data_IF_696846012057
#
_entry.id   IF_696846012057
#
_cell.length_a   1.000
_cell.length_b   1.000
_cell.length_c   1.000
_cell.angle_alpha   90.00
_cell.angle_beta   90.00
_cell.angle_gamma   90.00
#
_symmetry.space_group_name_H-M   'P 1'
#
loop_
_entity.id
_entity.type
_entity.pdbx_description
1 polymer ?
#
# COMPACT_ATOMS: atom_id res chain seq x y z
N UNK A 1 -13.43 20.72 -6.00
CA UNK A 1 -13.13 19.80 -5.18
C UNK A 1 -14.49 20.10 -4.18
N UNK A 2 -15.74 18.89 -3.88
CA UNK A 2 -16.66 19.09 -3.47
C UNK A 2 -17.48 18.26 -3.07
N UNK A 3 -17.66 16.57 -3.68
CA UNK A 3 -18.41 15.53 -3.37
C UNK A 3 -18.04 14.92 -1.93
N UNK A 4 -16.61 14.38 -2.16
CA UNK A 4 -16.10 13.84 -1.31
C UNK A 4 -15.96 13.88 0.51
N UNK A 5 -15.86 15.22 0.76
CA UNK A 5 -15.30 15.81 1.35
C UNK A 5 -17.38 16.08 1.93
N UNK A 6 -17.89 16.57 1.38
CA UNK A 6 -19.45 16.73 1.78
C UNK A 6 -19.83 15.41 2.58
N UNK A 7 -19.54 14.00 1.98
CA UNK A 7 -19.65 13.04 2.42
C UNK A 7 -18.92 12.85 3.78
N UNK A 8 -18.09 12.79 4.00
CA UNK A 8 -16.97 12.84 5.45
C UNK A 8 -17.78 13.06 6.15
N UNK A 9 -17.63 14.77 6.11
CA UNK A 9 -18.37 15.56 7.02
C UNK A 9 -19.83 15.19 7.45
N UNK A 10 -20.15 14.88 6.44
CA UNK A 10 -21.54 14.46 7.03
C UNK A 10 -22.10 13.11 8.18
N UNK A 11 -21.03 11.99 7.56
CA UNK A 11 -20.44 11.03 8.46
C UNK A 11 -20.42 11.19 9.45
N UNK A 12 -18.91 12.16 9.61
CA UNK A 12 -18.74 12.51 10.62
C UNK A 12 -19.26 13.16 11.92
N UNK A 13 -20.08 14.25 11.38
CA UNK A 13 -21.71 14.72 12.00
C UNK A 13 -22.70 13.30 12.72
N UNK A 14 -22.98 12.72 11.59
CA UNK A 14 -23.65 11.31 11.99
C UNK A 14 -23.23 10.91 12.68
N UNK A 15 -22.13 10.46 13.39
CA UNK A 15 -21.09 9.35 14.18
C UNK A 15 -20.86 10.45 15.06
N UNK A 16 -21.27 11.43 15.48
CA UNK A 16 -20.64 12.29 17.00
C UNK A 16 -18.81 12.51 17.00
N UNK A 17 -18.29 11.93 15.94
CA UNK A 17 -16.93 11.99 16.51
C UNK A 17 -16.29 12.98 15.94
N UNK A 18 -15.56 13.92 15.88
CA UNK A 18 -14.46 14.96 15.88
C UNK A 18 -13.44 14.63 15.29
N UNK A 19 -13.28 15.21 14.12
CA UNK A 19 -12.24 14.99 13.40
C UNK A 19 -10.70 16.00 13.35
N UNK A 20 -10.14 15.82 14.86
CA UNK A 20 -9.45 15.91 15.28
C UNK A 20 -7.89 16.03 13.94
N UNK A 21 -7.68 16.90 13.22
CA UNK A 21 -6.53 16.51 12.37
C UNK A 21 -5.22 16.54 12.80
N UNK A 22 -4.93 15.00 13.08
CA UNK A 22 -3.45 14.69 13.88
C UNK A 22 -2.50 15.53 12.80
N UNK A 23 -1.33 15.91 13.28
CA UNK A 23 -0.17 16.44 12.43
C UNK A 23 0.75 15.48 11.44
N UNK A 24 0.24 14.11 11.84
CA UNK A 24 0.22 13.09 10.84
C UNK A 24 -0.47 12.85 9.64
N UNK A 25 -1.59 13.42 9.69
CA UNK A 25 -2.85 13.75 9.03
C UNK A 25 -2.60 15.14 7.67
N UNK A 26 -1.65 15.25 6.98
CA UNK A 26 -1.01 16.41 6.14
C UNK A 26 -2.87 16.89 5.69
N UNK A 27 -3.43 17.91 5.55
CA UNK A 27 -4.55 18.82 5.13
C UNK A 27 -4.35 18.45 3.66
N UNK A 28 -5.46 17.73 2.85
CA UNK A 28 -5.55 18.02 1.24
C UNK A 28 -5.48 19.53 1.12
N UNK A 29 -4.57 19.91 1.20
CA UNK A 29 -5.04 21.54 0.45
C UNK A 29 -4.72 22.22 -1.05
N UNK A 30 -5.51 23.12 -0.83
CA UNK A 30 -5.49 23.69 -2.59
C UNK A 30 -3.97 23.46 -3.35
N UNK A 31 -2.53 23.94 -2.73
CA UNK A 31 -1.25 23.66 -3.09
C UNK A 31 -0.77 22.14 -3.53
N UNK A 32 -0.79 21.55 -2.52
CA UNK A 32 -1.17 20.17 -2.20
C UNK A 32 -1.62 19.29 -3.79
N UNK A 33 -3.13 19.62 -3.83
CA UNK A 33 -3.60 18.86 -4.91
C UNK A 33 -3.29 19.68 -6.38
N UNK A 34 -3.12 20.44 -6.56
CA UNK A 34 -2.03 21.45 -7.70
C UNK A 34 -0.91 20.90 -7.80
N UNK A 35 -0.12 20.65 -6.95
CA UNK A 35 1.33 20.02 -6.59
C UNK A 35 0.95 18.66 -7.59
N UNK A 36 -0.06 17.78 -6.81
CA UNK A 36 -0.23 16.05 -7.26
C UNK A 36 -0.61 16.41 -8.61
N UNK A 37 -1.14 17.00 -8.95
CA UNK A 37 -2.14 16.86 -10.48
C UNK A 37 -0.44 17.24 -11.50
N UNK A 38 0.10 18.19 -10.86
CA UNK A 38 1.94 18.31 -11.80
C UNK A 38 2.68 17.44 -11.86
N UNK A 39 2.80 16.26 -10.71
CA UNK A 39 3.46 15.07 -10.95
C UNK A 39 2.59 14.71 -11.57
N UNK A 40 1.28 14.24 -11.19
CA UNK A 40 0.47 13.12 -11.92
C UNK A 40 0.56 13.61 -13.48
N UNK A 41 1.02 14.47 -14.22
CA UNK A 41 1.27 15.22 -15.36
C UNK A 41 2.48 14.68 -16.13
N UNK A 42 3.79 15.05 -15.09
CA UNK A 42 4.88 14.77 -15.33
C UNK A 42 4.96 13.22 -15.56
N UNK A 43 4.45 12.65 -14.89
CA UNK A 43 4.06 11.11 -14.91
C UNK A 43 3.77 10.52 -16.61
N UNK A 44 2.53 11.29 -16.81
CA UNK A 44 1.49 11.06 -18.13
C UNK A 44 2.97 11.22 -19.30
N UNK A 45 3.54 12.10 -19.25
CA UNK A 45 4.31 13.07 -20.02
C UNK A 45 5.96 11.89 -19.90
N UNK A 46 5.58 11.36 -18.75
CA UNK A 46 7.24 9.86 -18.86
C UNK A 46 6.70 8.86 -19.29
N UNK A 47 5.47 8.67 -19.22
CA UNK A 47 5.10 6.93 -20.19
C UNK A 47 4.89 7.26 -21.39
N UNK A 48 4.39 8.59 -22.12
CA UNK A 48 4.93 9.10 -23.71
C UNK A 48 5.99 8.72 -24.28
N UNK A 49 7.26 8.80 -23.19
CA UNK A 49 8.33 8.82 -24.10
C UNK A 49 8.65 7.27 -23.71
N UNK A 50 8.48 6.81 -22.30
CA UNK A 50 9.44 5.61 -22.50
C UNK A 50 7.89 4.49 -21.81
N UNK A 51 8.19 3.26 -22.56
CA UNK A 51 7.48 2.27 -22.68
C UNK A 51 7.43 1.37 -21.37
N UNK A 52 6.35 1.54 -20.17
CA UNK A 52 6.34 1.67 -18.73
C UNK A 52 6.67 -0.05 -18.55
N UNK A 53 6.17 -0.84 -19.84
CA UNK A 53 6.09 -2.24 -19.85
C UNK A 53 7.43 -2.69 -21.04
N UNK A 54 8.18 -2.39 -20.91
CA UNK A 54 9.26 -3.05 -22.06
C UNK A 54 9.36 -4.63 -22.34
N UNK A 55 9.03 -4.91 -23.42
CA UNK A 55 8.98 -6.60 -23.62
C UNK A 55 10.63 -7.02 -22.86
N UNK A 56 10.03 -7.96 -21.23
CA UNK A 56 10.97 -8.42 -20.56
C UNK A 56 10.28 -9.84 -20.08
N UNK A 57 11.21 -10.75 -19.75
CA UNK A 57 10.83 -11.54 -18.76
C UNK A 57 11.05 -11.66 -17.54
N UNK A 58 11.30 -10.75 -17.10
CA UNK A 58 11.99 -10.08 -15.45
C UNK A 58 11.26 -9.51 -15.08
N UNK A 59 10.63 -9.24 -13.88
CA UNK A 59 9.43 -8.51 -13.27
C UNK A 59 10.79 -7.14 -12.82
N UNK A 60 10.70 -5.63 -12.91
CA UNK A 60 11.55 -4.99 -12.92
C UNK A 60 10.34 -3.90 -11.79
N UNK A 61 10.39 -2.97 -10.78
CA UNK A 61 10.05 -2.18 -9.94
C UNK A 61 10.48 -0.89 -11.26
N UNK A 62 9.25 -0.44 -11.83
CA UNK A 62 9.15 0.77 -11.99
C UNK A 62 9.71 1.74 -11.48
N UNK A 63 9.86 1.97 -10.01
CA UNK A 63 10.43 3.31 -9.40
C UNK A 63 11.86 2.93 -9.41
N UNK A 64 12.70 1.94 -9.29
CA UNK A 64 13.74 1.84 -8.69
C UNK A 64 14.84 1.28 -10.03
N UNK A 65 13.94 0.45 -10.63
CA UNK A 65 14.70 0.01 -12.04
C UNK A 65 15.30 -1.35 -11.45
N UNK A 66 15.02 -1.96 -10.63
CA UNK A 66 15.49 -3.57 -9.74
C UNK A 66 14.93 -4.65 -10.45
N UNK A 67 15.58 -5.17 -11.32
CA UNK A 67 15.64 -6.04 -11.75
C UNK A 67 14.91 -6.96 -10.48
N UNK A 68 13.79 -8.37 -10.76
CA UNK A 68 13.70 -9.42 -9.48
C UNK A 68 14.88 -10.16 -9.25
N UNK A 69 15.35 -10.71 -8.47
CA UNK A 69 16.11 -11.71 -7.70
C UNK A 69 15.48 -12.84 -7.66
N UNK A 70 15.94 -13.75 -7.56
CA UNK A 70 14.96 -15.53 -7.28
C UNK A 70 14.22 -15.47 -6.02
N UNK A 71 15.28 -14.51 -4.77
CA UNK A 71 14.02 -15.27 -3.55
C UNK A 71 12.62 -13.52 -3.58
N UNK A 72 12.32 -13.03 -4.43
CA UNK A 72 11.62 -11.80 -4.67
C UNK A 72 10.49 -13.12 -5.34
N UNK A 73 9.56 -12.88 -3.91
CA UNK A 73 7.77 -13.50 -4.17
C UNK A 73 6.77 -12.43 -4.29
N UNK A 74 6.90 -11.29 -4.23
CA UNK A 74 5.60 -10.73 -4.51
C UNK A 74 4.75 -10.83 -5.06
N UNK A 75 4.45 -10.54 -6.61
CA UNK A 75 3.81 -11.15 -7.33
C UNK A 75 3.25 -12.76 -7.01
N UNK A 76 3.66 -13.31 -6.14
CA UNK A 76 2.84 -14.63 -5.66
C UNK A 76 2.11 -14.47 -4.29
N UNK A 77 2.20 -13.05 -3.63
CA UNK A 77 1.75 -13.05 -2.24
C UNK A 77 0.74 -13.30 -1.94
N UNK A 78 -0.49 -13.73 -3.16
CA UNK A 78 -1.64 -14.35 -2.73
C UNK A 78 -1.69 -15.84 -2.67
N UNK A 79 -1.15 -16.36 -3.44
CA UNK A 79 -0.62 -17.78 -3.08
C UNK A 79 -0.10 -18.01 -1.67
N UNK A 80 1.12 -17.66 -1.92
CA UNK A 80 2.06 -17.68 -0.45
C UNK A 80 0.87 -17.30 1.28
N UNK A 81 -0.01 -15.79 0.52
CA UNK A 81 -0.56 -16.15 1.88
C UNK A 81 -1.98 -17.09 2.03
N UNK A 82 -2.36 -18.04 0.82
CA UNK A 82 -3.22 -18.91 0.87
C UNK A 82 -2.56 -20.16 1.69
N UNK A 83 -1.25 -20.39 1.15
CA UNK A 83 -0.42 -21.51 1.78
C UNK A 83 -0.06 -21.25 3.05
N UNK A 84 -0.06 -20.20 3.65
CA UNK A 84 0.50 -19.57 4.76
C UNK A 84 -1.03 -19.96 5.77
N UNK A 85 -2.02 -19.31 5.23
CA UNK A 85 -3.03 -19.70 6.40
C UNK A 85 -3.36 -21.36 5.97
N UNK A 86 -3.66 -22.24 4.94
CA UNK A 86 -3.30 -23.42 5.63
C UNK A 86 -2.57 -24.12 6.21
N UNK A 87 -1.43 -23.47 6.36
CA UNK A 87 -0.14 -24.08 7.29
C UNK A 87 -0.73 -24.11 8.44
N UNK A 88 -1.94 -22.45 9.10
CA UNK A 88 -1.93 -22.73 10.38
C UNK A 88 -3.79 -23.62 10.60
N UNK A 89 -4.23 -23.64 9.75
CA UNK A 89 -5.16 -24.47 9.57
C UNK A 89 -5.61 -25.57 10.80
N UNK A 90 -5.97 -25.61 11.30
CA UNK A 90 -6.57 -26.89 12.87
C UNK A 90 -5.71 -26.07 13.35
N UNK A 91 -4.40 -25.48 13.67
CA UNK A 91 -4.11 -24.59 14.74
C UNK A 91 -4.61 -23.95 15.81
N UNK A 92 -4.00 -24.36 17.09
CA UNK A 92 -4.90 -23.90 18.30
C UNK A 92 -4.22 -22.54 17.66
N UNK A 93 -4.77 -20.93 18.30
CA UNK A 93 -3.81 -19.83 17.90
C UNK A 93 -3.03 -19.19 19.00
N UNK A 94 -2.99 -19.90 20.12
CA UNK A 94 -2.01 -19.87 20.98
C UNK A 94 -0.57 -20.36 20.42
N UNK A 95 -0.40 -21.31 19.49
CA UNK A 95 0.53 -21.92 19.07
C UNK A 95 1.04 -21.39 17.61
N UNK A 96 0.43 -20.44 16.69
CA UNK A 96 0.70 -19.97 15.46
C UNK A 96 2.00 -18.87 15.74
N UNK A 97 2.91 -19.29 15.07
CA UNK A 97 4.12 -18.26 14.83
C UNK A 97 4.34 -17.78 13.74
N UNK A 98 4.10 -16.84 13.15
CA UNK A 98 4.76 -16.29 12.08
C UNK A 98 6.05 -16.26 11.57
N UNK A 99 6.92 -17.00 11.15
CA UNK A 99 8.28 -16.84 10.98
C UNK A 99 8.66 -15.58 9.79
N UNK A 100 9.82 -15.31 10.03
CA UNK A 100 10.16 -13.79 9.15
C UNK A 100 10.36 -14.47 7.77
N UNK A 101 10.63 -15.38 7.63
CA UNK A 101 10.97 -16.36 6.82
C UNK A 101 9.78 -16.67 5.64
N UNK A 102 8.43 -17.15 6.49
CA UNK A 102 6.73 -17.01 5.90
C UNK A 102 6.72 -15.78 5.12
N UNK A 103 7.24 -14.27 5.29
CA UNK A 103 6.79 -13.36 4.45
C UNK A 103 7.27 -12.84 2.99
N UNK A 104 6.37 -12.54 2.15
CA UNK A 104 6.51 -12.51 0.82
C UNK A 104 7.37 -11.15 1.37
N UNK A 105 8.60 -11.90 0.02
CA UNK A 105 9.98 -10.64 -0.44
C UNK A 105 8.93 -9.68 -0.81
N UNK A 106 9.68 -8.47 -1.01
CA UNK A 106 9.15 -6.91 -1.75
C UNK A 106 10.86 -7.20 -2.60
N UNK A 107 10.36 -6.14 -4.39
CA UNK A 107 11.33 -5.95 -4.77
C UNK A 107 12.26 -4.72 -4.77
N UNK A 108 12.35 -4.12 -3.87
CA UNK A 108 12.87 -2.87 -3.02
C UNK A 108 13.62 -3.43 -2.18
N UNK A 109 14.77 -3.22 -1.55
CA UNK A 109 15.57 -3.08 -0.05
C UNK A 109 14.65 -2.15 0.71
N UNK A 110 14.64 -1.64 1.70
CA UNK A 110 13.75 -0.40 2.16
C UNK A 110 14.66 0.65 2.48
N UNK A 111 14.06 1.83 1.63
CA UNK A 111 13.90 3.04 1.76
C UNK A 111 12.70 3.82 2.02
N UNK A 112 11.91 3.39 2.10
CA UNK A 112 10.62 3.89 2.65
C UNK A 112 9.51 3.38 2.90
N UNK A 113 9.70 2.69 3.90
CA UNK A 113 8.86 2.45 4.95
C UNK A 113 6.97 2.23 3.90
N UNK A 114 6.53 2.04 3.01
CA UNK A 114 5.10 1.82 2.97
C UNK A 114 4.37 0.61 4.03
N UNK A 115 3.93 1.51 4.99
CA UNK A 115 3.11 0.93 6.12
C UNK A 115 2.09 0.08 5.47
N UNK A 116 2.38 -1.13 4.61
CA UNK A 116 1.29 -1.89 4.52
C UNK A 116 0.88 -2.58 5.89
N UNK A 117 1.56 -2.91 6.58
CA UNK A 117 1.30 -3.48 8.00
C UNK A 117 -0.05 -2.46 9.05
N UNK A 118 0.53 -1.10 8.62
CA UNK A 118 -0.46 -0.50 9.25
C UNK A 118 -2.43 -0.37 9.31
N UNK A 119 -2.55 -0.78 7.73
CA UNK A 119 -3.74 -0.89 7.07
C UNK A 119 -4.64 -1.82 7.97
N UNK A 120 -3.94 -2.86 8.47
CA UNK A 120 -3.96 -4.52 8.33
C UNK A 120 -4.06 -4.41 9.98
N UNK A 121 -3.34 -3.24 10.82
CA UNK A 121 -3.53 -3.28 12.45
C UNK A 121 -5.14 -2.55 12.48
N UNK A 122 -4.89 -1.46 11.80
CA UNK A 122 -6.49 -0.26 11.80
C UNK A 122 -7.78 -0.96 11.81
N UNK A 123 -7.88 -2.08 10.95
CA UNK A 123 -9.14 -2.91 10.38
C UNK A 123 -9.86 -3.93 11.75
N UNK A 124 -8.57 -4.06 12.17
CA UNK A 124 -9.09 -4.81 13.60
C UNK A 124 -8.95 -4.44 14.77
N UNK A 125 -8.30 -3.17 15.07
CA UNK A 125 -9.06 -2.37 16.89
C UNK A 125 -9.94 -1.84 16.46
N UNK A 126 -11.29 -2.55 17.02
CA UNK A 126 -12.19 -1.31 16.94
C UNK A 126 -12.02 -0.94 18.08
N UNK A 127 -11.53 0.52 18.73
CA UNK A 127 -11.75 1.42 19.46
C UNK A 127 -11.92 2.17 18.84
#
# INVERSE_FOLDING_TARGET
MTALQHICDEIVKFCGVDLISSEQHLKISDPRIQQHNDECRKMVEWFKLYNPFPENSNLVSINTGVVRGSRINYYMAKEEGILGIRRIEGSIFYTVKFRRNDRVQQLAPEGHEIFFIQSYQALFTGV
#
